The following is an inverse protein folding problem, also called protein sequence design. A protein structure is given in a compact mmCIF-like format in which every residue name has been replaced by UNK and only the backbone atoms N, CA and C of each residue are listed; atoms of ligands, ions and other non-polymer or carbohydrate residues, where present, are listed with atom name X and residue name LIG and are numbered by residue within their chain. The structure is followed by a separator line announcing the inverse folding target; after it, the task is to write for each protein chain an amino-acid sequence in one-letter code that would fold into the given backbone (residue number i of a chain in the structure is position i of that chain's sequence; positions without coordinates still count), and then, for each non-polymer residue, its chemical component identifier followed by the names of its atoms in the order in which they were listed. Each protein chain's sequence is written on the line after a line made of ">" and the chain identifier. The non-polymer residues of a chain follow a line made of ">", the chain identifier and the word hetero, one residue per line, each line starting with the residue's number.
data_IF_677830926627
#
_entry.id   IF_677830926627
#
_cell.length_a   1.000
_cell.length_b   1.000
_cell.length_c   1.000
_cell.angle_alpha   90.00
_cell.angle_beta   90.00
_cell.angle_gamma   90.00
#
_symmetry.space_group_name_H-M   'P 1'
#
loop_
_entity.id
_entity.type
_entity.pdbx_description
1 polymer ?
#
# COMPACT_ATOMS: atom_id res chain seq x y z
N UNK A 1 12.95 -19.97 -20.05
CA UNK A 1 11.90 -20.28 -19.21
C UNK A 1 10.90 -21.58 -20.29
N UNK A 2 11.04 -22.59 -19.42
CA UNK A 2 10.34 -23.71 -20.29
C UNK A 2 8.98 -24.04 -19.04
N UNK A 3 7.94 -23.47 -19.88
CA UNK A 3 6.37 -24.19 -18.99
C UNK A 3 6.35 -25.65 -19.48
N UNK A 4 7.42 -26.79 -19.31
CA UNK A 4 7.41 -27.86 -19.94
C UNK A 4 6.39 -28.51 -18.88
N UNK A 5 6.21 -28.47 -17.83
CA UNK A 5 4.68 -28.90 -16.92
C UNK A 5 3.07 -28.30 -17.16
N UNK A 6 3.74 -27.35 -18.38
CA UNK A 6 1.77 -26.97 -18.16
C UNK A 6 1.84 -26.52 -19.69
N UNK A 7 2.16 -27.69 -20.94
CA UNK A 7 2.05 -27.07 -22.45
C UNK A 7 1.50 -26.76 -22.95
N UNK A 8 0.20 -26.59 -22.71
CA UNK A 8 -1.52 -25.55 -22.96
C UNK A 8 -1.05 -24.35 -22.58
N UNK A 9 -0.38 -23.97 -21.65
CA UNK A 9 0.09 -22.39 -21.11
C UNK A 9 0.70 -22.09 -22.04
N UNK A 10 2.28 -22.83 -22.10
CA UNK A 10 2.89 -22.64 -23.07
C UNK A 10 2.88 -21.70 -24.30
N UNK A 11 1.91 -23.10 -25.11
CA UNK A 11 1.12 -22.72 -26.49
C UNK A 11 0.47 -21.54 -26.26
N UNK A 12 -0.48 -21.02 -25.37
CA UNK A 12 -1.27 -19.75 -25.28
C UNK A 12 -0.23 -18.85 -25.08
N UNK A 13 1.09 -19.07 -23.91
CA UNK A 13 1.83 -17.63 -23.90
C UNK A 13 2.34 -17.31 -25.45
N UNK A 14 3.37 -18.38 -25.92
CA UNK A 14 3.87 -18.54 -27.07
C UNK A 14 3.51 -17.93 -28.57
N UNK A 15 2.03 -18.25 -28.98
CA UNK A 15 1.08 -18.44 -30.16
C UNK A 15 -0.16 -16.83 -29.50
N UNK A 16 -0.54 -16.23 -28.57
CA UNK A 16 -1.49 -15.72 -27.92
C UNK A 16 -0.83 -14.03 -27.82
N UNK A 17 0.22 -14.52 -26.41
CA UNK A 17 0.79 -13.41 -25.59
C UNK A 17 1.52 -12.93 -26.82
N UNK A 18 2.30 -13.40 -26.86
CA UNK A 18 3.97 -13.32 -27.63
C UNK A 18 3.59 -13.16 -29.19
N UNK A 19 2.76 -13.81 -29.70
CA UNK A 19 2.87 -14.19 -31.39
C UNK A 19 1.63 -12.76 -30.96
N UNK A 20 0.30 -12.83 -30.57
CA UNK A 20 -0.71 -11.84 -31.53
C UNK A 20 -0.40 -10.40 -30.76
N UNK A 21 0.01 -10.57 -29.97
CA UNK A 21 -0.49 -9.16 -28.67
C UNK A 21 1.01 -8.95 -28.63
N UNK A 22 1.85 -8.92 -27.93
CA UNK A 22 3.29 -8.48 -28.19
C UNK A 22 3.71 -8.56 -29.39
N UNK A 23 3.83 -9.15 -30.81
CA UNK A 23 4.22 -8.51 -31.87
C UNK A 23 3.33 -7.55 -32.45
N UNK A 24 2.26 -7.04 -31.96
CA UNK A 24 1.51 -6.20 -32.60
C UNK A 24 2.67 -4.76 -32.83
N UNK A 25 2.55 -3.93 -33.95
CA UNK A 25 3.09 -2.86 -34.06
C UNK A 25 2.90 -1.45 -33.33
N UNK A 26 1.45 -1.56 -32.79
CA UNK A 26 0.81 0.00 -31.86
C UNK A 26 1.91 0.23 -30.89
N UNK A 27 2.92 -0.38 -30.54
CA UNK A 27 3.94 0.07 -29.33
C UNK A 27 5.06 -0.71 -30.05
N UNK A 28 5.98 0.08 -29.68
CA UNK A 28 7.57 -1.09 -29.54
C UNK A 28 7.84 -2.13 -28.40
N UNK A 29 8.60 -2.75 -28.58
CA UNK A 29 8.76 -3.78 -27.77
C UNK A 29 9.13 -3.30 -26.43
N UNK A 30 10.01 -2.14 -26.18
CA UNK A 30 10.98 -1.05 -25.26
C UNK A 30 9.56 -0.71 -24.77
N UNK A 31 8.35 0.11 -25.01
CA UNK A 31 7.91 0.75 -24.45
C UNK A 31 6.51 -0.08 -24.15
N UNK A 32 5.92 -1.43 -24.45
CA UNK A 32 5.19 -2.43 -23.93
C UNK A 32 5.85 -3.18 -22.49
N UNK A 33 7.21 -2.97 -22.58
CA UNK A 33 7.75 -3.23 -21.43
C UNK A 33 7.79 -2.10 -20.31
N UNK A 34 7.88 -0.79 -20.10
CA UNK A 34 7.77 0.26 -19.53
C UNK A 34 6.21 0.13 -19.12
N UNK A 35 4.87 -0.30 -19.91
CA UNK A 35 3.47 -0.31 -20.09
C UNK A 35 3.32 -1.35 -18.84
N UNK A 36 4.31 -2.64 -19.09
CA UNK A 36 3.88 -3.83 -18.24
C UNK A 36 4.57 -3.63 -16.69
N UNK A 37 6.06 -3.14 -16.71
CA UNK A 37 6.09 -2.50 -15.62
C UNK A 37 5.42 -1.48 -14.67
N UNK A 38 4.62 -0.55 -15.28
CA UNK A 38 4.00 0.24 -14.64
C UNK A 38 2.40 -0.52 -13.92
N UNK A 39 2.09 -1.28 -14.55
CA UNK A 39 0.87 -2.47 -14.33
C UNK A 39 1.27 -3.27 -13.06
N UNK A 40 2.60 -4.09 -13.07
CA UNK A 40 3.57 -4.81 -12.07
C UNK A 40 3.77 -4.10 -10.84
N UNK A 41 4.26 -2.67 -11.11
CA UNK A 41 4.42 -2.41 -10.02
C UNK A 41 3.28 -1.36 -9.28
N UNK A 42 2.07 -1.44 -9.69
CA UNK A 42 0.83 -1.65 -9.05
C UNK A 42 0.48 -2.54 -8.49
N UNK A 43 0.21 -3.76 -8.40
CA UNK A 43 -0.16 -5.34 -7.76
C UNK A 43 0.25 -5.59 -7.12
N UNK A 44 -0.12 -6.19 -6.55
CA UNK A 44 0.74 -7.20 -5.18
C UNK A 44 0.68 -8.50 -5.54
N UNK A 45 2.01 -9.05 -4.59
CA UNK A 45 2.43 -10.78 -5.32
C UNK A 45 3.16 -10.96 -6.35
N UNK A 46 3.74 -10.11 -7.26
CA UNK A 46 4.25 -9.68 -8.70
C UNK A 46 5.58 -9.77 -8.26
N UNK A 47 6.47 -9.47 -7.03
CA UNK A 47 7.99 -9.01 -6.83
C UNK A 47 8.38 -9.84 -8.09
N UNK A 48 8.64 -11.09 -8.26
CA UNK A 48 9.54 -12.14 -9.58
C UNK A 48 8.92 -11.58 -10.47
N UNK A 49 7.91 -11.31 -11.09
CA UNK A 49 7.57 -10.79 -12.66
C UNK A 49 7.97 -9.53 -12.58
N UNK A 50 7.69 -8.79 -11.35
CA UNK A 50 8.42 -7.24 -11.68
C UNK A 50 10.10 -7.34 -11.67
N UNK A 51 10.87 -8.04 -11.37
CA UNK A 51 11.79 -8.09 -11.32
C UNK A 51 12.56 -8.66 -12.75
N UNK A 52 11.41 -10.11 -13.32
CA UNK A 52 11.57 -10.37 -14.30
C UNK A 52 11.50 -9.41 -15.95
N UNK A 53 10.57 -8.49 -15.65
CA UNK A 53 10.15 -7.36 -15.98
C UNK A 53 11.33 -6.10 -16.29
N UNK A 54 11.84 -6.16 -14.95
CA UNK A 54 12.96 -4.94 -15.20
C UNK A 54 14.26 -5.22 -16.00
N UNK A 55 14.45 -6.82 -15.73
CA UNK A 55 15.62 -6.68 -17.06
C UNK A 55 14.78 -7.40 -18.54
N UNK A 56 13.79 -7.53 -18.61
CA UNK A 56 13.39 -7.57 -19.75
C UNK A 56 13.31 -5.49 -20.69
N UNK A 57 12.54 -5.32 -19.93
CA UNK A 57 12.45 -3.54 -20.37
C UNK A 57 13.64 -3.03 -20.85
N UNK A 58 15.03 -3.51 -20.02
CA UNK A 58 16.42 -3.23 -20.50
C UNK A 58 16.98 -3.56 -21.70
N UNK A 59 16.11 -5.46 -21.99
CA UNK A 59 16.72 -6.14 -22.91
C UNK A 59 15.80 -5.82 -24.17
N UNK A 60 15.29 -5.28 -24.20
CA UNK A 60 14.25 -4.77 -25.11
C UNK A 60 14.55 -3.11 -25.43
N UNK A 61 15.71 -2.62 -24.71
CA UNK A 61 16.16 -1.27 -25.55
C UNK A 61 16.02 0.08 -24.77
N UNK A 62 15.56 -0.49 -23.23
CA UNK A 62 15.27 0.96 -22.16
C UNK A 62 16.50 1.25 -21.54
N UNK A 63 16.80 2.04 -21.32
CA UNK A 63 18.09 2.44 -20.23
C UNK A 63 17.56 2.17 -18.87
N UNK A 64 18.86 1.46 -18.06
CA UNK A 64 18.06 1.55 -16.63
C UNK A 64 17.71 2.79 -15.90
N UNK A 65 18.17 4.03 -16.32
CA UNK A 65 17.43 4.92 -15.79
C UNK A 65 16.26 5.57 -16.08
N UNK A 66 16.00 5.06 -17.51
CA UNK A 66 14.20 5.17 -17.76
C UNK A 66 13.36 4.20 -16.86
N UNK A 67 14.10 2.59 -16.38
CA UNK A 67 12.81 1.85 -15.87
C UNK A 67 13.10 2.79 -14.64
N UNK A 68 14.33 3.07 -13.56
CA UNK A 68 14.53 3.60 -12.28
C UNK A 68 13.39 5.12 -12.26
N UNK A 69 13.47 5.78 -13.43
CA UNK A 69 12.85 6.49 -13.22
C UNK A 69 11.23 6.54 -13.10
N UNK A 70 10.75 5.68 -13.92
CA UNK A 70 9.50 5.16 -14.16
C UNK A 70 8.76 5.24 -13.22
N UNK A 71 9.81 4.11 -12.01
CA UNK A 71 9.42 3.38 -10.93
C UNK A 71 9.45 4.82 -9.82
N UNK A 72 10.51 5.52 -9.78
CA UNK A 72 10.45 6.72 -8.95
C UNK A 72 9.27 7.34 -9.08
N UNK A 73 8.77 7.59 -10.26
CA UNK A 73 7.74 8.24 -10.37
C UNK A 73 6.14 7.95 -10.02
N UNK A 74 6.22 6.32 -10.59
CA UNK A 74 4.85 6.02 -9.86
C UNK A 74 4.48 5.98 -8.38
N UNK A 75 6.45 5.74 -7.81
CA UNK A 75 5.95 5.75 -6.42
C UNK A 75 5.79 7.42 -5.85
N UNK A 76 6.57 8.21 -6.58
CA UNK A 76 5.93 9.49 -6.02
C UNK A 76 4.60 10.03 -6.20
N UNK A 77 3.69 9.74 -7.61
CA UNK A 77 2.11 10.02 -7.44
C UNK A 77 1.53 9.08 -6.49
N UNK A 78 2.09 8.07 -5.46
CA UNK A 78 1.39 7.38 -4.64
C UNK A 78 1.02 5.86 -5.51
N UNK A 79 0.95 6.15 -6.71
CA UNK A 79 -0.09 4.46 -7.52
C UNK A 79 1.19 3.27 -6.74
N UNK A 80 2.13 3.37 -6.19
CA UNK A 80 2.44 1.89 -5.74
C UNK A 80 2.89 2.23 -4.45
N UNK A 81 2.78 1.13 -3.44
CA UNK A 81 3.32 1.16 -2.20
C UNK A 81 4.80 1.18 -1.90
N UNK A 82 5.51 2.40 -1.74
CA UNK A 82 6.93 1.75 -1.16
C UNK A 82 6.51 2.67 0.12
N UNK A 83 7.01 1.16 1.24
CA UNK A 83 7.24 1.29 2.43
C UNK A 83 8.56 0.38 2.83
N UNK A 84 8.97 1.02 4.09
CA UNK A 84 9.91 -0.09 4.87
C UNK A 84 8.89 -1.06 5.75
N UNK A 85 7.44 -0.58 6.14
CA UNK A 85 6.84 -1.49 6.36
C UNK A 85 5.82 -2.60 5.83
N UNK A 86 5.91 -3.85 6.38
CA UNK A 86 4.94 -4.41 5.97
C UNK A 86 3.98 -4.12 5.52
N UNK A 87 3.16 -4.15 4.46
CA UNK A 87 1.82 -3.99 3.87
C UNK A 87 0.53 -4.90 4.70
N UNK A 88 1.15 -5.91 5.46
CA UNK A 88 0.06 -6.92 6.71
C UNK A 88 -0.58 -7.63 6.04
N UNK A 89 -1.50 -8.25 7.08
CA UNK A 89 -2.51 -9.29 6.68
C UNK A 89 -3.97 -7.96 6.56
N UNK A 90 -4.64 -8.74 5.87
CA UNK A 90 -6.18 -8.36 5.65
C UNK A 90 -6.45 -7.90 7.08
N UNK A 91 -7.51 -6.81 7.07
CA UNK A 91 -7.93 -6.47 8.44
C UNK A 91 -9.52 -6.91 8.52
N UNK A 92 -9.45 -7.75 8.52
CA UNK A 92 -11.07 -8.61 8.76
C UNK A 92 -11.59 -8.50 9.96
N UNK A 93 -11.03 -8.42 11.03
CA UNK A 93 -11.76 -8.60 12.21
C UNK A 93 -11.98 -6.79 12.30
N UNK A 94 -11.38 -5.77 11.86
CA UNK A 94 -11.90 -4.49 11.91
C UNK A 94 -13.01 -4.01 10.75
N UNK A 95 -13.41 -5.16 9.78
CA UNK A 95 -13.61 -4.39 8.19
C UNK A 95 -14.68 -3.49 8.29
N UNK A 96 -15.97 -3.76 9.09
CA UNK A 96 -17.09 -2.90 9.42
C UNK A 96 -16.76 -1.66 9.48
N UNK A 97 -15.55 -1.01 9.93
CA UNK A 97 -14.82 -0.08 10.36
C UNK A 97 -14.25 1.13 9.17
N UNK A 98 -14.36 0.25 8.12
CA UNK A 98 -13.68 0.50 6.55
C UNK A 98 -14.45 0.58 5.48
N UNK A 99 -14.04 1.59 4.70
CA UNK A 99 -14.87 1.45 3.20
C UNK A 99 -13.32 1.00 2.33
N UNK A 100 -13.38 0.00 1.52
CA UNK A 100 -12.13 -0.47 1.09
C UNK A 100 -11.46 -1.17 1.41
N UNK A 101 -10.69 -1.76 1.27
CA UNK A 101 -9.92 -2.93 1.84
C UNK A 101 -8.44 -2.14 2.71
N UNK A 102 -8.14 -2.71 3.80
CA UNK A 102 -7.48 -2.38 4.54
C UNK A 102 -6.71 -3.09 5.12
N UNK A 103 -5.44 -3.06 5.81
CA UNK A 103 -4.43 -4.36 6.17
C UNK A 103 -3.90 -3.95 7.87
N UNK A 104 -3.43 -4.85 7.94
CA UNK A 104 -2.70 -4.59 9.61
C UNK A 104 -2.00 -5.30 9.83
N UNK A 105 -0.59 -4.83 10.35
CA UNK A 105 0.15 -5.44 11.08
C UNK A 105 0.69 -4.82 12.48
N UNK A 106 1.11 -6.14 13.29
CA UNK A 106 1.04 -5.61 14.66
C UNK A 106 2.43 -5.17 15.11
N UNK A 107 2.90 -4.53 15.30
CA UNK A 107 4.26 -3.78 15.39
C UNK A 107 4.69 -4.92 16.80
N UNK A 108 6.25 -5.62 17.03
CA UNK A 108 6.50 -5.98 18.65
C UNK A 108 7.53 -5.21 18.38
N UNK A 109 7.57 -4.16 19.81
CA UNK A 109 9.54 -4.16 20.40
C UNK A 109 10.22 -5.44 20.74
N UNK A 110 11.60 -5.14 19.87
CA UNK A 110 12.53 -6.05 19.69
C UNK A 110 13.24 -6.71 21.26
N UNK A 111 13.23 -5.54 22.47
CA UNK A 111 13.44 -6.38 23.39
C UNK A 111 12.38 -6.75 24.20
N UNK A 112 11.12 -7.11 24.06
CA UNK A 112 9.98 -8.10 25.01
C UNK A 112 9.94 -9.35 24.12
N UNK A 113 10.16 -10.34 25.18
CA UNK A 113 9.67 -11.67 24.99
C UNK A 113 8.46 -12.03 24.09
N UNK A 114 8.05 -13.53 23.85
CA UNK A 114 7.04 -13.36 23.19
C UNK A 114 5.42 -13.40 24.17
N UNK A 115 6.31 -13.50 25.49
CA UNK A 115 5.05 -13.24 26.84
C UNK A 115 5.24 -12.12 27.15
N UNK A 116 5.98 -11.68 27.35
CA UNK A 116 5.70 -9.94 27.78
C UNK A 116 4.84 -9.55 26.81
N UNK A 117 3.81 -8.92 27.85
CA UNK A 117 3.19 -7.66 26.76
C UNK A 117 3.28 -5.97 26.56
N UNK A 118 3.86 -5.66 25.81
CA UNK A 118 3.65 -3.74 25.52
C UNK A 118 3.09 -3.06 26.29
N UNK A 119 3.30 -2.91 26.84
CA UNK A 119 2.54 -1.42 27.79
C UNK A 119 1.82 -0.56 26.72
N UNK A 120 1.94 -0.54 25.40
CA UNK A 120 1.57 0.42 24.51
C UNK A 120 1.35 -0.60 23.33
N UNK A 121 0.11 -0.55 22.42
CA UNK A 121 0.03 -1.42 21.34
C UNK A 121 0.68 -0.16 20.12
N UNK A 122 1.31 -0.76 19.17
CA UNK A 122 1.79 -0.41 17.97
C UNK A 122 1.24 -1.21 16.29
N UNK A 123 0.70 -0.39 15.81
CA UNK A 123 0.01 -1.04 14.36
C UNK A 123 0.80 -0.14 13.26
N UNK A 124 0.67 -0.97 12.36
CA UNK A 124 1.02 -0.78 10.70
C UNK A 124 -0.21 -0.71 10.19
N UNK A 125 -1.11 0.76 9.77
CA UNK A 125 -2.54 0.06 9.10
C UNK A 125 -1.60 0.67 7.73
N UNK A 126 -2.35 -0.32 6.98
CA UNK A 126 -2.34 -0.06 4.65
C UNK A 126 -3.87 0.25 4.43
N UNK A 127 -4.10 1.05 3.82
CA UNK A 127 -4.97 1.19 3.10
C UNK A 127 -4.80 1.32 1.60
N UNK A 128 -5.61 0.68 0.76
CA UNK A 128 -5.32 0.68 -0.29
C UNK A 128 -6.23 2.32 -1.00
N UNK A 129 -6.39 2.39 -2.34
CA UNK A 129 -6.38 3.54 -2.89
C UNK A 129 -8.21 3.84 -2.58
N UNK A 130 -8.16 4.65 -2.58
CA UNK A 130 -9.79 5.02 -1.86
C UNK A 130 -10.53 4.44 -0.56
N UNK A 131 -9.36 3.50 0.06
CA UNK A 131 -9.59 3.29 1.29
C UNK A 131 -10.16 4.25 2.73
N UNK A 132 -10.64 4.30 3.62
CA UNK A 132 -11.02 5.21 4.32
C UNK A 132 -11.45 4.06 5.63
N UNK A 133 -11.38 4.72 6.94
CA UNK A 133 -12.14 4.32 7.99
C UNK A 133 -13.47 4.93 8.17
N UNK A 134 -14.88 4.75 8.15
CA UNK A 134 -15.64 5.34 9.14
C UNK A 134 -15.89 6.65 9.65
N UNK A 135 -16.70 7.43 10.20
CA UNK A 135 -16.60 8.36 10.90
C UNK A 135 -16.69 7.40 12.28
N UNK A 136 -15.54 8.29 13.14
CA UNK A 136 -15.61 7.18 14.11
C UNK A 136 -15.17 8.51 15.84
N UNK A 137 -14.92 8.16 16.64
CA UNK A 137 -14.54 8.81 18.27
C UNK A 137 -13.87 7.73 18.78
N UNK A 138 -13.02 8.56 19.64
CA UNK A 138 -12.11 7.18 20.84
C UNK A 138 -12.48 7.73 22.14
N UNK A 139 -12.77 7.06 22.67
CA UNK A 139 -12.70 7.57 24.51
C UNK A 139 -11.80 6.54 25.13
N UNK A 140 -11.53 7.37 26.05
CA UNK A 140 -10.44 7.05 27.12
C UNK A 140 -9.34 6.49 26.45
N UNK A 141 -9.01 6.67 25.26
CA UNK A 141 -7.17 7.18 24.70
C UNK A 141 -7.57 8.33 23.45
N UNK A 142 -6.09 9.07 23.45
CA UNK A 142 -5.45 10.03 22.58
C UNK A 142 -5.35 8.51 21.41
N UNK A 143 -5.62 8.61 19.93
CA UNK A 143 -4.99 8.11 19.01
C UNK A 143 -3.91 9.19 18.31
N UNK A 144 -2.69 8.41 18.09
CA UNK A 144 -1.80 9.23 17.20
C UNK A 144 -0.85 8.32 15.73
N UNK A 145 -1.15 9.05 14.76
CA UNK A 145 -0.76 8.55 13.35
C UNK A 145 0.43 9.28 13.12
N UNK A 146 1.43 8.30 12.46
CA UNK A 146 2.34 8.43 11.73
C UNK A 146 2.89 8.35 10.46
N UNK A 147 2.71 9.34 9.38
CA UNK A 147 2.68 8.93 7.80
C UNK A 147 4.00 8.51 7.29
N UNK A 148 4.06 6.90 6.99
CA UNK A 148 4.74 6.84 6.55
C UNK A 148 4.94 6.30 5.19
N UNK A 149 3.82 6.71 4.13
CA UNK A 149 4.22 6.36 2.69
C UNK A 149 3.00 6.52 2.12
N UNK A 150 2.87 6.82 1.04
CA UNK A 150 1.82 7.11 0.13
C UNK A 150 0.95 8.48 0.27
N UNK A 151 -0.32 8.67 -0.25
CA UNK A 151 -0.68 9.76 0.66
C UNK A 151 -2.01 9.62 0.86
N UNK A 152 -2.44 10.19 1.73
CA UNK A 152 -3.58 10.30 2.65
C UNK A 152 -4.45 11.11 2.91
N UNK A 153 -5.62 10.96 3.90
CA UNK A 153 -6.04 12.37 4.24
C UNK A 153 -6.93 12.30 5.89
N UNK A 154 -6.75 13.12 6.40
CA UNK A 154 -7.77 13.30 7.80
C UNK A 154 -8.64 14.30 7.47
N UNK A 155 -9.80 14.03 8.45
CA UNK A 155 -10.84 15.27 8.77
C UNK A 155 -11.43 15.27 10.23
N UNK A 156 -11.49 16.06 10.81
CA UNK A 156 -11.93 16.18 12.38
C UNK A 156 -13.02 16.54 11.61
N UNK A 157 -14.55 16.18 12.24
CA UNK A 157 -15.91 16.89 12.11
C UNK A 157 -15.91 17.99 11.86
N UNK A 158 -16.87 18.85 11.16
CA UNK A 158 -17.27 20.39 11.16
C UNK A 158 -15.87 21.12 10.68
N UNK A 159 -14.44 20.32 10.37
CA UNK A 159 -13.41 21.38 9.98
C UNK A 159 -12.81 20.65 8.83
N UNK A 160 -12.49 21.34 7.83
CA UNK A 160 -11.88 20.89 6.19
C UNK A 160 -10.82 19.83 6.30
N UNK A 161 -10.79 18.51 5.38
CA UNK A 161 -9.52 17.95 5.36
C UNK A 161 -8.27 18.12 5.44
N UNK A 162 -7.48 17.37 5.66
CA UNK A 162 -6.07 17.93 5.50
C UNK A 162 -5.31 16.71 4.58
N UNK A 163 -4.21 16.49 4.07
CA UNK A 163 -3.57 15.85 2.87
C UNK A 163 -2.74 15.45 4.06
N UNK A 164 -2.38 14.22 3.85
CA UNK A 164 -0.88 13.61 4.51
C UNK A 164 -0.27 12.78 3.59
N UNK A 165 1.31 12.89 4.11
CA UNK A 165 2.16 12.72 4.01
C UNK A 165 3.07 11.93 4.62
N UNK A 166 4.15 11.28 3.99
CA UNK A 166 5.33 10.70 4.53
C UNK A 166 6.11 11.69 5.69
N UNK A 167 6.03 11.47 7.15
CA UNK A 167 6.85 12.22 7.88
C UNK A 167 5.45 12.87 8.76
N UNK A 168 4.39 13.63 8.02
CA UNK A 168 3.28 13.71 9.24
C UNK A 168 2.91 13.04 10.31
N UNK A 169 2.78 13.89 11.42
CA UNK A 169 1.99 13.16 12.98
C UNK A 169 0.81 13.65 12.73
N UNK A 170 -0.17 13.36 13.20
CA UNK A 170 -1.46 13.46 13.30
C UNK A 170 -1.52 13.17 15.09
N UNK A 171 -2.06 13.99 16.15
CA UNK A 171 -2.58 13.82 17.29
C UNK A 171 -3.94 13.75 17.34
N UNK A 172 -4.81 12.82 17.39
CA UNK A 172 -6.24 12.77 17.71
C UNK A 172 -6.46 12.94 19.18
N UNK A 173 -7.26 14.13 19.59
CA UNK A 173 -7.47 14.04 21.15
C UNK A 173 -8.54 12.87 21.45
N UNK A 174 -9.23 12.46 22.35
CA UNK A 174 -10.23 11.82 22.89
C UNK A 174 -11.59 12.65 22.98
N UNK A 175 -12.90 12.12 22.35
CA UNK A 175 -13.91 12.07 22.13
C UNK A 175 -13.61 13.17 20.68
N UNK A 176 -12.94 13.64 20.01
CA UNK A 176 -12.90 14.17 18.58
C UNK A 176 -13.51 13.20 17.65
N UNK A 177 -14.36 13.12 16.99
CA UNK A 177 -15.52 12.64 15.72
C UNK A 177 -14.20 13.07 14.63
N UNK A 178 -14.12 11.62 13.68
CA UNK A 178 -13.03 12.20 12.79
C UNK A 178 -12.93 10.67 11.88
N UNK A 179 -12.04 11.11 10.56
CA UNK A 179 -11.93 9.78 10.00
C UNK A 179 -10.12 10.37 9.40
N UNK A 180 -9.75 9.39 8.89
CA UNK A 180 -8.46 9.22 8.22
C UNK A 180 -8.35 8.04 6.94
N UNK A 181 -7.53 7.51 6.10
CA UNK A 181 -7.46 7.38 4.95
C UNK A 181 -6.83 7.54 3.77
N UNK A 182 -6.86 6.77 2.97
CA UNK A 182 -6.06 6.65 1.63
C UNK A 182 -6.71 7.46 0.35
N UNK A 183 -5.95 8.57 0.13
CA UNK A 183 -6.34 9.40 -1.36
C UNK A 183 -6.56 8.75 -2.21
N UNK A 184 -7.78 9.07 -3.39
CA UNK A 184 -8.49 8.00 -4.51
C UNK A 184 -7.50 7.34 -5.06
N UNK A 185 -6.60 7.57 -5.70
CA UNK A 185 -5.74 7.57 -6.68
C UNK A 185 -4.05 6.76 -5.60
N UNK A 186 -3.76 6.86 -4.54
CA UNK A 186 -2.51 6.47 -3.87
C UNK A 186 -2.97 5.16 -2.62
N UNK A 187 -2.08 4.61 -2.21
CA UNK A 187 -1.77 3.60 -1.35
C UNK A 187 -1.34 4.59 -0.05
N UNK A 188 -1.44 4.40 1.03
CA UNK A 188 -1.56 5.56 1.69
C UNK A 188 -1.03 4.15 3.38
N UNK A 189 -0.70 4.52 3.90
CA UNK A 189 0.39 3.81 5.53
C UNK A 189 0.36 4.55 6.03
N UNK A 190 0.53 4.28 7.39
CA UNK A 190 0.49 5.28 8.99
C UNK A 190 1.10 4.13 9.88
N UNK A 191 1.96 4.25 10.98
CA UNK A 191 1.85 4.01 11.80
C UNK A 191 0.90 4.76 12.86
N UNK A 192 0.40 3.36 14.29
CA UNK A 192 -0.96 4.40 14.54
C UNK A 192 -0.39 3.71 16.47
N UNK A 193 -0.81 4.30 17.42
CA UNK A 193 -0.68 3.45 18.65
C UNK A 193 -1.61 4.66 19.57
N UNK A 194 -2.16 4.03 20.44
CA UNK A 194 -3.20 4.54 21.49
C UNK A 194 -2.68 5.39 23.16
N UNK A 195 -2.70 6.47 23.39
CA UNK A 195 -2.13 6.99 24.79
C UNK A 195 -3.31 7.05 25.44
N UNK A 196 -3.63 6.14 26.96
CA UNK A 196 -3.97 6.06 27.49
C UNK A 196 -4.58 7.36 28.14
N UNK A 197 -5.73 7.92 28.79
CA UNK A 197 -6.24 9.24 29.25
C UNK A 197 -6.77 8.77 30.62
N UNK A 198 -7.09 7.55 31.18
CA UNK A 198 -7.80 7.52 32.11
C UNK A 198 -9.03 6.68 32.17
N UNK A 199 -9.61 6.75 31.24
CA UNK A 199 -10.70 6.27 31.13
C UNK A 199 -11.04 4.66 30.41
N UNK A 200 -11.74 3.58 30.12
CA UNK A 200 -11.98 2.04 29.34
C UNK A 200 -11.94 3.09 28.10
N UNK A 201 -11.22 2.03 27.01
CA UNK A 201 -10.56 2.47 26.18
C UNK A 201 -12.23 2.09 25.26
N UNK A 202 -12.38 2.52 24.44
CA UNK A 202 -13.59 2.06 23.39
C UNK A 202 -13.52 3.12 22.28
N UNK A 203 -14.82 2.33 21.71
CA UNK A 203 -14.66 3.16 19.72
C UNK A 203 -16.14 3.29 19.48
N UNK A 204 -16.59 4.57 19.22
CA UNK A 204 -17.99 4.43 18.80
C UNK A 204 -18.18 5.15 17.53
#
# INVERSE_FOLDING_TARGET
>A
YSFAFCPQEDYYLKSHLFGDIFAGDQLTAADRELVTLAALAGMKGVDSQLASHKRGAVAMGNTQQSVDFLLAWLASEGLTLQSEFAKGEPNDGFARYFTGNSYLTQLKPKNLSDKEQSVQNYSNITFEPSCRNNWHIHHGCRQILICVSGKGWYQQWGEPAIALYPGDVIEIPEGVKHWHGADIRSWFQHLTTHVKTGGEESNE
#
